data_IF_549477951197
#
_entry.id   IF_549477951197
#
_cell.length_a   1.000
_cell.length_b   1.000
_cell.length_c   1.000
_cell.angle_alpha   90.00
_cell.angle_beta   90.00
_cell.angle_gamma   90.00
#
_symmetry.space_group_name_H-M   'P 1'
#
loop_
_entity.id
_entity.type
_entity.pdbx_description
1 polymer ?
#
# COMPACT_ATOMS: atom_id res chain seq x y z
N UNK A 1 -5.82 4.31 -5.92
CA UNK A 1 -6.88 3.71 -6.42
C UNK A 1 -7.66 4.12 -5.35
N UNK A 2 -8.87 5.14 -5.21
CA UNK A 2 -10.05 5.44 -4.28
C UNK A 2 -10.75 4.07 -3.82
N UNK A 3 -10.98 3.74 -2.59
CA UNK A 3 -11.83 2.76 -2.16
C UNK A 3 -12.86 2.11 -2.44
N UNK A 4 -13.13 3.30 -3.05
CA UNK A 4 -14.61 3.32 -3.91
C UNK A 4 -14.82 3.30 -5.10
N UNK A 5 -13.79 2.69 -5.77
CA UNK A 5 -13.65 2.75 -7.20
C UNK A 5 -14.36 1.12 -7.64
N UNK A 6 -14.82 1.03 -8.82
CA UNK A 6 -15.51 -0.29 -9.06
C UNK A 6 -15.65 -0.38 -10.88
N UNK A 7 -15.40 -1.48 -11.38
CA UNK A 7 -15.60 -2.17 -12.56
C UNK A 7 -16.28 -3.62 -12.87
N UNK A 8 -17.37 -3.45 -12.97
CA UNK A 8 -18.81 -4.89 -12.90
C UNK A 8 -18.48 -5.44 -11.63
N UNK A 9 -17.80 -6.83 -11.61
CA UNK A 9 -17.11 -7.28 -10.21
C UNK A 9 -16.27 -6.95 -9.25
N UNK A 10 -15.29 -6.13 -9.99
CA UNK A 10 -13.93 -5.42 -9.55
C UNK A 10 -13.99 -4.44 -8.54
N UNK A 11 -12.88 -3.99 -7.80
CA UNK A 11 -13.05 -2.71 -7.14
C UNK A 11 -11.68 -2.29 -7.09
N UNK A 12 -11.01 -2.79 -5.98
CA UNK A 12 -9.33 -2.15 -5.95
C UNK A 12 -8.85 -3.30 -5.18
N UNK A 13 -7.72 -4.12 -5.62
CA UNK A 13 -6.93 -4.82 -5.98
C UNK A 13 -6.78 -5.93 -3.79
N UNK A 14 -6.62 -5.13 -3.00
CA UNK A 14 -6.59 -5.95 -1.77
C UNK A 14 -7.90 -6.21 -1.61
N UNK A 15 -9.59 -5.51 -1.69
CA UNK A 15 -10.41 -6.14 -1.67
C UNK A 15 -11.12 -7.30 -2.59
N UNK A 16 -10.74 -7.26 -3.81
CA UNK A 16 -10.72 -8.07 -4.98
C UNK A 16 -9.84 -9.77 -4.14
N UNK A 17 -8.96 -9.34 -3.73
CA UNK A 17 -7.90 -10.68 -3.25
C UNK A 17 -8.72 -11.06 -1.80
N UNK A 18 -9.38 -10.20 -1.06
CA UNK A 18 -10.14 -10.54 0.00
C UNK A 18 -11.67 -10.97 -0.78
N UNK A 19 -11.66 -10.95 -1.31
CA UNK A 19 -12.96 -11.66 -1.76
C UNK A 19 -12.91 -12.72 -2.98
N UNK A 20 -11.62 -13.19 -2.93
CA UNK A 20 -11.58 -14.25 -4.02
C UNK A 20 -11.23 -14.18 -5.08
N UNK A 21 -11.32 -13.05 -5.90
CA UNK A 21 -11.13 -12.93 -6.95
C UNK A 21 -10.00 -12.90 -7.85
N UNK A 22 -8.60 -12.76 -7.31
CA UNK A 22 -7.36 -13.20 -7.32
C UNK A 22 -6.71 -14.60 -6.93
N UNK A 23 -6.28 -15.29 -7.69
CA UNK A 23 -6.01 -16.84 -7.68
C UNK A 23 -4.59 -16.69 -6.90
N UNK A 24 -3.87 -15.73 -7.42
CA UNK A 24 -2.72 -15.48 -6.88
C UNK A 24 -2.56 -14.89 -5.32
N UNK A 25 -3.46 -14.54 -4.81
CA UNK A 25 -3.13 -13.81 -3.76
C UNK A 25 -4.14 -14.08 -2.84
N UNK A 26 -3.72 -14.83 -1.39
CA UNK A 26 -4.60 -15.37 -0.26
C UNK A 26 -5.47 -14.26 0.14
N UNK A 27 -7.34 -14.78 0.11
CA UNK A 27 -7.93 -13.69 0.59
C UNK A 27 -7.86 -13.48 2.30
N UNK A 28 -6.82 -13.44 3.25
CA UNK A 28 -6.86 -13.33 4.30
C UNK A 28 -5.97 -12.31 4.63
N UNK A 29 -5.37 -11.77 3.41
CA UNK A 29 -4.48 -10.42 3.11
C UNK A 29 -4.50 -9.27 4.85
N UNK A 30 -5.92 -9.33 5.12
CA UNK A 30 -6.63 -8.46 6.26
C UNK A 30 -7.25 -8.93 7.27
N UNK A 31 -6.93 -8.21 8.13
CA UNK A 31 -7.24 -8.52 9.62
C UNK A 31 -8.88 -8.26 9.82
N UNK A 32 -8.86 -6.73 8.51
CA UNK A 32 -10.23 -6.76 8.87
C UNK A 32 -10.95 -6.63 7.52
N UNK A 33 -12.44 -6.46 7.45
CA UNK A 33 -13.07 -6.25 5.86
C UNK A 33 -12.33 -5.17 5.47
N UNK A 34 -11.94 -5.22 3.70
CA UNK A 34 -11.34 -4.07 2.76
C UNK A 34 -11.79 -2.99 3.31
N UNK A 35 -11.70 -1.58 3.78
CA UNK A 35 -13.10 -0.65 3.66
C UNK A 35 -13.56 0.13 2.24
N UNK A 36 -14.57 0.52 2.24
CA UNK A 36 -14.81 1.38 1.44
C UNK A 36 -15.06 2.59 1.69
N UNK A 37 -14.31 3.84 1.33
CA UNK A 37 -14.13 4.88 1.75
C UNK A 37 -13.85 5.94 0.92
N UNK A 38 -14.29 7.02 1.19
CA UNK A 38 -13.89 8.22 0.25
C UNK A 38 -12.26 8.86 0.66
N UNK A 39 -12.04 8.60 2.16
CA UNK A 39 -10.86 9.17 2.05
C UNK A 39 -9.65 8.16 2.17
N UNK A 40 -9.92 6.65 2.10
CA UNK A 40 -8.94 5.49 1.66
C UNK A 40 -8.91 5.37 0.58
N UNK A 41 -7.55 4.87 0.19
CA UNK A 41 -6.90 4.93 -0.71
C UNK A 41 -6.02 3.53 -0.91
N UNK A 42 -6.11 2.94 -1.95
CA UNK A 42 -5.09 1.60 -2.19
C UNK A 42 -3.50 2.19 -3.17
N UNK A 43 -2.53 1.96 -2.88
CA UNK A 43 -1.99 2.27 -3.82
C UNK A 43 -1.05 0.68 -3.99
N UNK A 44 -1.25 0.86 -5.57
CA UNK A 44 -0.97 -0.36 -5.89
C UNK A 44 0.39 -0.16 -6.89
N UNK A 45 1.27 -1.35 -6.88
CA UNK A 45 2.43 -1.24 -7.76
C UNK A 45 3.61 -0.13 -7.29
N UNK A 46 4.21 -0.22 -5.93
CA UNK A 46 5.12 0.65 -5.03
C UNK A 46 6.15 -0.39 -5.74
N UNK A 47 7.13 -0.07 -7.28
CA UNK A 47 8.30 -0.48 -7.16
C UNK A 47 9.38 0.32 -7.61
N UNK A 48 10.46 -0.02 -7.88
CA UNK A 48 12.06 0.45 -8.21
C UNK A 48 12.47 -0.75 -9.43
N UNK A 49 12.27 -0.18 -10.03
CA UNK A 49 12.96 -0.89 -11.33
C UNK A 49 14.53 -1.35 -11.10
N UNK A 50 14.71 -3.04 -11.21
CA UNK A 50 15.48 -3.77 -10.94
C UNK A 50 16.97 -3.24 -11.56
N UNK A 51 17.31 -2.54 -12.75
CA UNK A 51 17.95 -1.66 -13.23
C UNK A 51 18.85 -0.86 -12.64
N UNK A 52 17.71 0.21 -11.43
CA UNK A 52 18.26 1.25 -11.01
C UNK A 52 19.78 0.88 -10.00
N UNK A 53 20.69 1.28 -9.83
CA UNK A 53 21.69 1.70 -9.53
C UNK A 53 21.35 1.32 -7.56
N UNK A 54 21.95 0.50 -7.44
CA UNK A 54 22.20 0.20 -5.73
C UNK A 54 22.25 1.74 -5.20
N UNK A 55 23.17 2.85 -5.76
CA UNK A 55 23.82 3.91 -4.97
C UNK A 55 22.60 4.59 -4.96
N UNK A 56 21.85 4.94 -6.18
CA UNK A 56 20.37 5.85 -6.06
C UNK A 56 18.64 4.92 -5.54
N UNK A 57 19.07 3.71 -5.95
CA UNK A 57 17.80 2.58 -5.47
C UNK A 57 17.11 3.64 -4.20
N UNK A 58 17.61 3.55 -3.14
CA UNK A 58 16.92 4.00 -1.70
C UNK A 58 16.38 5.54 -2.20
N UNK A 59 16.93 6.31 -2.68
CA UNK A 59 16.49 7.87 -2.90
C UNK A 59 15.45 7.58 -3.93
N UNK A 60 15.25 6.97 -5.13
CA UNK A 60 14.23 6.40 -5.89
C UNK A 60 13.03 6.26 -5.31
N UNK A 61 12.99 4.97 -4.15
CA UNK A 61 12.14 4.49 -3.41
C UNK A 61 11.81 5.47 -2.53
N UNK A 62 12.11 6.66 -1.77
CA UNK A 62 11.77 7.33 -0.60
C UNK A 62 11.27 8.91 -1.62
N UNK A 63 11.23 9.08 -2.49
CA UNK A 63 10.67 9.91 -4.07
C UNK A 63 9.44 9.55 -3.91
N UNK A 64 9.41 8.08 -4.88
CA UNK A 64 8.32 7.57 -5.12
C UNK A 64 7.36 7.29 -3.77
N UNK A 65 7.46 7.11 -2.57
CA UNK A 65 6.60 6.86 -1.14
C UNK A 65 6.03 9.07 -1.18
N UNK A 66 7.08 9.52 -0.95
CA UNK A 66 6.75 11.13 -0.97
C UNK A 66 5.66 11.83 -1.79
N UNK A 67 6.12 11.45 -3.19
CA UNK A 67 5.24 11.69 -4.13
C UNK A 67 3.97 11.04 -3.96
N UNK A 68 3.80 9.98 -4.08
CA UNK A 68 2.41 8.73 -3.69
C UNK A 68 1.73 8.85 -2.77
N UNK A 69 2.31 9.47 -1.58
CA UNK A 69 2.11 9.91 -0.17
C UNK A 69 0.94 11.19 -0.30
N UNK A 70 1.82 12.65 -0.77
CA UNK A 70 1.80 13.81 -1.34
C UNK A 70 0.02 13.87 -1.96
N UNK A 71 0.31 13.05 -3.33
CA UNK A 71 -0.71 12.74 -4.54
C UNK A 71 -2.07 12.04 -3.70
N UNK A 72 -1.91 11.40 -3.47
CA UNK A 72 -2.85 10.81 -2.32
C UNK A 72 -3.60 12.12 -1.54
N UNK A 73 -2.80 12.63 -0.49
CA UNK A 73 -3.30 13.58 0.66
C UNK A 73 -4.17 14.93 -0.38
N UNK A 74 -3.25 15.13 -1.58
CA UNK A 74 -4.35 16.46 -2.24
C UNK A 74 -5.05 15.97 -2.99
N UNK A 75 -5.51 14.55 -3.09
CA UNK A 75 -7.06 14.04 -3.73
C UNK A 75 -7.79 13.95 -2.81
N UNK A 76 -7.39 14.41 -1.30
CA UNK A 76 -8.59 14.09 0.02
C UNK A 76 -8.39 12.80 0.44
N UNK A 77 -7.10 11.73 0.27
CA UNK A 77 -7.08 10.75 1.31
C UNK A 77 -6.33 10.91 2.49
N UNK A 78 -6.84 10.15 3.77
CA UNK A 78 -6.43 10.05 4.79
C UNK A 78 -5.61 9.48 5.78
N UNK A 79 -5.95 7.97 4.73
CA UNK A 79 -5.22 6.70 5.22
C UNK A 79 -4.75 6.23 3.23
N UNK A 80 -3.63 5.63 3.04
CA UNK A 80 -3.38 4.70 2.53
C UNK A 80 -3.16 2.76 2.67
N UNK A 81 -4.08 2.43 1.82
CA UNK A 81 -3.42 1.01 2.15
C UNK A 81 -2.50 0.60 0.74
N UNK A 82 -1.47 -0.28 1.28
CA UNK A 82 -0.79 -0.81 0.55
C UNK A 82 -0.16 -2.46 1.15
N UNK A 83 -0.03 -3.38 -0.36
CA UNK A 83 0.50 -4.86 0.12
C UNK A 83 2.04 -4.16 -0.46
N UNK A 84 3.30 -4.53 0.40
CA UNK A 84 4.32 -4.44 -0.41
C UNK A 84 5.36 -5.57 0.71
N UNK A 85 6.35 -5.41 0.24
CA UNK A 85 7.76 -6.38 1.20
C UNK A 85 7.61 -5.95 2.60
N UNK A 86 7.57 -7.42 3.47
CA UNK A 86 7.44 -7.36 4.80
C UNK A 86 8.72 -6.20 5.44
N UNK A 87 9.61 -6.20 5.16
CA UNK A 87 10.65 -5.74 5.63
C UNK A 87 10.47 -3.73 5.72
N UNK A 88 8.73 -3.50 4.87
CA UNK A 88 8.25 -2.50 5.21
C UNK A 88 8.74 -1.19 6.49
N UNK A 89 9.12 -2.08 7.81
CA UNK A 89 9.38 -1.36 8.78
C UNK A 89 10.96 -0.62 8.89
N UNK A 90 12.15 -1.33 7.92
CA UNK A 90 12.98 -0.70 7.65
C UNK A 90 13.09 0.21 7.36
N UNK A 91 12.28 0.94 6.39
CA UNK A 91 12.58 1.81 5.70
C UNK A 91 11.11 3.09 5.56
N UNK A 92 10.14 2.93 6.08
CA UNK A 92 8.73 3.57 6.63
C UNK A 92 9.31 4.91 7.06
N UNK A 93 9.79 4.36 8.32
CA UNK A 93 10.04 5.91 9.05
C UNK A 93 11.30 6.95 8.39
N UNK A 94 12.24 6.05 7.68
CA UNK A 94 13.15 6.84 6.96
C UNK A 94 12.59 7.99 5.56
N UNK A 95 11.23 7.42 5.60
CA UNK A 95 10.80 8.39 4.37
C UNK A 95 9.44 9.13 5.13
N UNK A 96 9.47 9.28 6.45
CA UNK A 96 8.50 10.32 6.95
C UNK A 96 7.43 9.88 6.78
N UNK A 97 6.90 8.52 6.84
CA UNK A 97 5.89 8.16 7.28
C UNK A 97 5.24 7.00 8.25
N UNK A 98 4.53 7.30 8.67
CA UNK A 98 3.89 6.50 9.64
C UNK A 98 2.72 5.20 9.56
N UNK A 99 3.10 4.06 9.67
CA UNK A 99 2.30 3.08 9.47
C UNK A 99 2.26 1.75 9.94
N UNK A 100 1.22 1.57 10.03
CA UNK A 100 0.85 0.00 10.29
C UNK A 100 0.95 -1.36 9.73
N UNK A 101 0.59 -2.59 10.64
CA UNK A 101 0.24 -3.51 9.96
C UNK A 101 -1.23 -3.69 9.99
N UNK A 102 -1.76 -3.81 8.68
CA UNK A 102 -3.24 -3.78 8.51
C UNK A 102 -3.71 -5.47 8.09
N UNK A 103 -2.85 -6.31 7.97
CA UNK A 103 -2.66 -8.20 8.11
C UNK A 103 -1.73 -8.47 7.93
N UNK A 104 -1.99 -9.69 8.05
CA UNK A 104 -0.54 -11.15 8.28
C UNK A 104 0.54 -11.18 7.18
N UNK A 105 1.63 -11.35 8.01
CA UNK A 105 2.77 -11.39 6.87
C UNK A 105 2.41 -12.59 5.79
N UNK A 106 2.11 -12.54 4.67
CA UNK A 106 1.72 -13.77 3.88
C UNK A 106 3.02 -13.78 2.63
N UNK A 107 3.52 -15.16 2.55
CA UNK A 107 4.54 -15.32 1.62
C UNK A 107 3.06 -15.60 0.17
N UNK A 108 3.74 -14.58 -1.01
CA UNK A 108 3.47 -14.47 -2.45
C UNK A 108 4.96 -14.23 -3.44
N UNK A 109 4.80 -15.49 -3.78
CA UNK A 109 5.82 -16.05 -4.92
C UNK A 109 7.28 -15.66 -4.62
N UNK A 110 7.50 -16.29 -3.21
CA UNK A 110 8.32 -16.53 -2.36
C UNK A 110 9.20 -15.04 -1.95
N UNK A 111 8.42 -14.09 -1.75
CA UNK A 111 8.24 -12.82 -1.23
C UNK A 111 7.30 -13.15 -0.32
N UNK A 112 8.16 -12.66 1.48
CA UNK A 112 7.33 -12.26 2.77
C UNK A 112 6.55 -10.81 2.48
N UNK A 113 5.41 -10.46 2.26
CA UNK A 113 4.20 -9.25 1.63
C UNK A 113 3.66 -9.19 2.89
N UNK A 114 3.37 -7.74 2.97
CA UNK A 114 2.19 -7.57 4.08
C UNK A 114 1.50 -6.37 3.16
N UNK A 115 -0.12 -6.70 3.57
CA UNK A 115 -1.10 -5.33 3.87
C UNK A 115 -0.50 -4.37 5.02
N UNK A 116 -0.27 -3.09 4.48
CA UNK A 116 0.17 -1.76 5.47
C UNK A 116 -0.81 -1.03 5.39
N UNK A 117 -1.39 -0.23 6.34
CA UNK A 117 -2.10 0.90 6.49
C UNK A 117 -0.91 2.02 6.87
N UNK A 118 -0.84 3.42 5.88
CA UNK A 118 0.05 4.19 5.89
C UNK A 118 -1.23 5.45 6.51
N UNK A 119 -0.93 6.66 7.51
CA UNK A 119 -1.96 7.41 8.27
C UNK A 119 -1.28 8.49 7.28
N UNK A 120 -1.81 9.49 6.40
CA UNK A 120 -1.51 10.70 5.71
C UNK A 120 -2.32 11.69 6.80
N UNK A 121 -2.95 11.42 7.55
CA UNK A 121 -3.93 12.63 8.23
C UNK A 121 -3.08 13.72 8.45
N UNK A 122 -3.20 14.90 8.60
CA UNK A 122 -2.36 16.57 8.98
C UNK A 122 -2.52 16.38 10.26
N UNK A 123 -0.81 16.19 10.86
CA UNK A 123 -0.37 16.49 11.76
C UNK A 123 -0.33 18.01 12.17
N UNK A 124 -1.06 18.32 12.78
CA UNK A 124 -1.42 19.70 13.63
C UNK A 124 -0.52 19.64 14.39
N UNK A 125 0.89 20.23 13.81
CA UNK A 125 1.78 20.84 14.93
C UNK A 125 1.79 22.41 15.11
#
# INVERSE_FOLDING_TARGET
>A
TPTTAQCGIYSYMIRDAQRGLLDTIPSELLYEEAPVASHIWESSRIFVDHDTPAKIRRRVHAHLVVEMTKAARDLGATQVLGMIPANWPRWTRRCGVEAVAAGPVLNIDGIDNQVISIDLSDKMH
#
